data_IF_091111925083
#
_entry.id   IF_091111925083
#
_cell.length_a   1.000
_cell.length_b   1.000
_cell.length_c   1.000
_cell.angle_alpha   90.00
_cell.angle_beta   90.00
_cell.angle_gamma   90.00
#
_symmetry.space_group_name_H-M   'P 1'
#
loop_
_entity.id
_entity.type
_entity.pdbx_description
1 polymer ?
#
# COMPACT_ATOMS: atom_id res chain seq x y z
N UNK A 1 12.87 7.80 -6.64
CA UNK A 1 11.77 8.95 -7.42
C UNK A 1 12.94 10.57 -7.27
N UNK A 2 12.48 10.33 -9.38
CA UNK A 2 13.34 11.22 -9.97
C UNK A 2 13.60 12.50 -9.59
N UNK A 3 12.80 13.22 -8.71
CA UNK A 3 12.48 14.48 -7.93
C UNK A 3 13.50 14.55 -6.69
N UNK A 4 13.54 13.51 -6.09
CA UNK A 4 14.83 13.71 -4.57
C UNK A 4 16.26 13.24 -5.18
N UNK A 5 16.43 12.82 -6.41
CA UNK A 5 18.12 12.94 -7.06
C UNK A 5 18.03 14.08 -7.91
N UNK A 6 16.61 15.08 -7.60
CA UNK A 6 17.31 16.13 -8.85
C UNK A 6 17.26 17.48 -7.87
N UNK A 7 17.19 17.55 -6.78
CA UNK A 7 17.19 18.14 -5.90
C UNK A 7 15.34 19.14 -5.78
N UNK A 8 14.59 18.06 -5.58
CA UNK A 8 13.01 18.41 -5.51
C UNK A 8 12.69 19.40 -7.03
N UNK A 9 13.57 19.13 -8.00
CA UNK A 9 13.54 19.61 -9.15
C UNK A 9 12.27 18.76 -10.65
N UNK A 10 11.46 18.75 -10.41
CA UNK A 10 10.58 17.53 -11.86
C UNK A 10 11.65 18.34 -13.30
N UNK A 11 12.57 17.86 -13.85
CA UNK A 11 13.10 18.16 -15.51
C UNK A 11 12.30 16.99 -16.35
N UNK A 12 11.03 16.33 -15.81
CA UNK A 12 10.72 15.57 -17.08
C UNK A 12 9.40 16.22 -17.37
N UNK A 13 8.44 15.60 -18.55
CA UNK A 13 7.67 16.03 -18.88
C UNK A 13 6.43 16.40 -18.02
N UNK A 14 5.56 17.03 -18.15
CA UNK A 14 4.07 17.42 -16.81
C UNK A 14 3.54 16.19 -16.87
N UNK A 15 3.27 15.56 -18.13
CA UNK A 15 2.17 14.10 -18.21
C UNK A 15 3.35 13.15 -17.19
N UNK A 16 4.58 12.84 -17.07
CA UNK A 16 5.06 11.86 -16.42
C UNK A 16 4.85 11.80 -14.73
N UNK A 17 4.68 12.95 -14.29
CA UNK A 17 4.47 13.68 -12.83
C UNK A 17 2.93 12.57 -12.49
N UNK A 18 2.26 12.88 -12.77
CA UNK A 18 0.85 12.42 -12.23
C UNK A 18 0.85 11.06 -12.44
N UNK A 19 1.36 10.70 -13.77
CA UNK A 19 1.64 8.83 -13.87
C UNK A 19 2.43 8.49 -13.29
N UNK A 20 3.59 8.90 -12.77
CA UNK A 20 4.46 8.46 -11.69
C UNK A 20 4.04 8.09 -10.41
N UNK A 21 3.46 9.27 -9.67
CA UNK A 21 2.80 9.14 -8.60
C UNK A 21 1.63 7.53 -8.82
N UNK A 22 0.81 7.95 -9.80
CA UNK A 22 -0.31 6.84 -10.10
C UNK A 22 0.67 5.48 -9.86
N UNK A 23 1.43 5.49 -10.42
CA UNK A 23 2.13 3.70 -10.75
C UNK A 23 2.70 3.27 -9.13
N UNK A 24 2.83 4.43 -8.67
CA UNK A 24 3.78 4.28 -7.01
C UNK A 24 2.75 3.73 -6.33
N UNK A 25 1.90 4.38 -6.13
CA UNK A 25 0.15 4.54 -5.16
C UNK A 25 -0.38 2.80 -5.89
N UNK A 26 -0.29 2.96 -6.87
CA UNK A 26 -0.77 1.70 -7.23
C UNK A 26 -0.15 0.38 -6.71
N UNK A 27 1.25 0.06 -7.10
CA UNK A 27 2.03 -0.68 -6.43
C UNK A 27 2.37 -0.84 -4.83
N UNK A 28 1.86 0.46 -4.21
CA UNK A 28 1.60 0.32 -2.65
C UNK A 28 0.44 -0.17 -2.23
N UNK A 29 -1.08 -0.25 -2.70
CA UNK A 29 -2.06 -0.66 -2.50
C UNK A 29 -2.31 -2.44 -3.26
N UNK A 30 -1.51 -2.44 -4.22
CA UNK A 30 -1.76 -3.99 -4.96
C UNK A 30 -0.50 -4.88 -3.84
N UNK A 31 0.46 -4.67 -3.87
CA UNK A 31 1.47 -5.03 -2.47
C UNK A 31 0.89 -5.42 -0.97
N UNK A 32 -0.25 -4.68 -0.69
CA UNK A 32 -0.45 -4.84 0.84
C UNK A 32 -1.58 -5.60 0.80
N UNK A 33 -2.64 -5.29 0.10
CA UNK A 33 -3.84 -6.59 -0.85
C UNK A 33 -3.57 -7.95 -1.30
N UNK A 34 -2.27 -7.85 -1.86
CA UNK A 34 -1.28 -9.40 -1.97
C UNK A 34 -1.21 -10.11 -1.10
N UNK A 35 -0.33 -9.02 -0.10
CA UNK A 35 -0.18 -9.56 1.09
C UNK A 35 -1.15 -9.68 2.20
N UNK A 36 -2.17 -9.38 2.60
CA UNK A 36 -3.61 -9.51 3.06
C UNK A 36 -4.16 -11.43 2.59
N UNK A 37 -4.08 -10.88 1.15
CA UNK A 37 -4.78 -12.35 0.27
C UNK A 37 -3.96 -13.78 0.38
N UNK A 38 -2.46 -13.73 0.72
CA UNK A 38 -1.43 -14.71 0.73
C UNK A 38 -1.46 -15.04 2.52
N UNK A 39 -1.69 -13.78 3.14
CA UNK A 39 -1.98 -14.27 5.24
C UNK A 39 -3.24 -14.99 5.42
N UNK A 40 -4.14 -14.89 4.81
CA UNK A 40 -5.35 -15.12 4.66
C UNK A 40 -5.29 -16.91 4.04
N UNK A 41 -4.96 -16.92 2.80
CA UNK A 41 -4.51 -18.43 2.19
C UNK A 41 -3.43 -19.28 3.42
N UNK A 42 -2.60 -18.63 3.45
CA UNK A 42 -1.53 -19.51 4.86
C UNK A 42 -2.59 -19.96 6.17
N UNK A 43 -3.30 -18.64 6.71
CA UNK A 43 -4.16 -19.02 7.64
C UNK A 43 -5.37 -20.02 7.52
N UNK A 44 -5.86 -20.27 6.12
CA UNK A 44 -6.91 -21.10 6.09
C UNK A 44 -6.60 -22.77 5.91
N UNK A 45 -5.02 -22.22 5.14
CA UNK A 45 -4.29 -23.36 4.69
C UNK A 45 -3.84 -24.68 6.45
N UNK A 46 -3.92 -23.80 7.58
CA UNK A 46 -3.05 -24.44 8.42
C UNK A 46 -4.76 -24.68 9.65
N UNK A 47 -5.26 -23.59 9.55
CA UNK A 47 -6.07 -23.71 10.67
C UNK A 47 -7.67 -24.34 9.82
N UNK A 48 -7.85 -25.21 8.70
CA UNK A 48 -8.84 -25.73 8.03
C UNK A 48 -8.47 -26.41 6.94
N UNK A 49 -7.04 -27.51 6.76
CA UNK A 49 -6.79 -28.52 6.13
C UNK A 49 -7.44 -29.22 5.06
N UNK A 50 -8.44 -29.42 5.25
CA UNK A 50 -9.11 -30.71 4.71
C UNK A 50 -9.97 -29.95 3.79
N UNK A 51 -10.83 -28.81 4.54
CA UNK A 51 -11.91 -27.98 3.70
C UNK A 51 -11.05 -27.10 2.80
N UNK A 52 -10.20 -26.89 2.94
CA UNK A 52 -8.94 -25.90 2.02
C UNK A 52 -8.53 -26.97 0.96
N UNK A 53 -8.03 -27.92 1.23
CA UNK A 53 -7.06 -28.52 -0.03
C UNK A 53 -8.67 -29.18 -0.89
N UNK A 54 -9.91 -29.03 -0.71
CA UNK A 54 -11.30 -29.51 -1.24
C UNK A 54 -11.50 -28.12 -2.05
N UNK A 55 -11.45 -27.27 -1.72
CA UNK A 55 -11.86 -25.93 -1.94
C UNK A 55 -10.94 -25.03 -2.89
N UNK A 56 -9.85 -25.61 -2.98
CA UNK A 56 -8.56 -24.77 -2.96
C UNK A 56 -8.57 -25.51 -4.82
N UNK A 57 -8.85 -24.12 -5.66
CA UNK A 57 -8.88 -24.08 -7.09
C UNK A 57 -8.33 -22.95 -7.11
N UNK A 58 -6.86 -23.23 -8.22
CA UNK A 58 -6.03 -21.94 -9.13
C UNK A 58 -6.92 -20.71 -9.69
N UNK A 59 -8.39 -21.37 -10.06
CA UNK A 59 -9.10 -19.98 -10.41
C UNK A 59 -9.38 -19.10 -9.59
N UNK A 60 -9.30 -19.17 -8.26
CA UNK A 60 -9.93 -18.95 -7.09
C UNK A 60 -8.42 -17.62 -6.62
N UNK A 61 -7.43 -17.83 -6.98
CA UNK A 61 -6.51 -17.18 -7.03
C UNK A 61 -6.07 -16.46 -7.60
N UNK A 62 -6.18 -16.90 -9.28
CA UNK A 62 -6.33 -15.56 -10.48
C UNK A 62 -7.52 -14.74 -10.24
N UNK A 63 -8.52 -15.09 -10.06
CA UNK A 63 -9.85 -13.89 -9.73
C UNK A 63 -9.36 -12.98 -8.70
N UNK A 64 -9.39 -13.25 -7.60
CA UNK A 64 -8.62 -12.63 -6.62
C UNK A 64 -7.51 -11.69 -7.07
N UNK A 65 -6.57 -11.98 -7.34
CA UNK A 65 -5.89 -11.46 -8.00
C UNK A 65 -6.24 -10.15 -9.11
N UNK A 66 -7.24 -10.25 -10.06
CA UNK A 66 -7.65 -9.61 -10.86
C UNK A 66 -8.50 -8.33 -10.24
N UNK A 67 -9.07 -9.09 -8.89
CA UNK A 67 -9.66 -7.90 -8.02
C UNK A 67 -9.10 -7.04 -7.52
N UNK A 68 -8.19 -7.43 -6.87
CA UNK A 68 -6.82 -6.77 -6.25
C UNK A 68 -6.26 -5.82 -7.39
N UNK A 69 -6.06 -6.28 -8.38
CA UNK A 69 -5.62 -4.97 -9.80
C UNK A 69 -7.07 -4.37 -10.11
N UNK A 70 -7.90 -4.38 -10.26
CA UNK A 70 -9.03 -4.05 -10.70
C UNK A 70 -9.51 -2.89 -9.73
N UNK A 71 -9.65 -3.05 -8.25
CA UNK A 71 -9.58 -2.65 -7.46
C UNK A 71 -8.48 -1.32 -6.61
N UNK A 72 -7.19 -1.77 -6.87
CA UNK A 72 -6.32 -0.86 -6.75
C UNK A 72 -6.25 0.35 -8.05
N UNK A 73 -6.52 0.00 -9.24
CA UNK A 73 -6.38 0.98 -10.40
C UNK A 73 -7.50 2.13 -10.27
N UNK A 74 -8.53 1.23 -10.03
CA UNK A 74 -9.79 1.94 -10.25
C UNK A 74 -9.78 3.11 -8.73
N UNK A 75 -8.88 2.63 -7.98
CA UNK A 75 -8.80 3.75 -6.31
C UNK A 75 -7.73 4.40 -6.86
N UNK A 76 -6.73 4.31 -7.76
CA UNK A 76 -5.58 5.24 -7.83
C UNK A 76 -6.16 6.33 -9.29
N UNK A 77 -6.90 5.28 -10.05
CA UNK A 77 -7.32 6.65 -11.12
C UNK A 77 -8.78 7.65 -10.33
N UNK A 78 -9.06 7.63 -9.34
CA UNK A 78 -10.09 8.67 -8.54
C UNK A 78 -8.79 9.25 -8.54
N UNK A 79 -7.44 9.23 -7.74
CA UNK A 79 -7.02 10.13 -7.44
C UNK A 79 -5.90 10.90 -8.72
N UNK A 80 -5.78 10.38 -9.36
CA UNK A 80 -4.98 10.91 -10.84
C UNK A 80 -6.30 11.82 -11.61
N UNK A 81 -7.31 11.71 -11.15
CA UNK A 81 -8.37 12.64 -12.29
C UNK A 81 -8.94 13.23 -11.18
N UNK A 82 -8.52 13.68 -9.78
CA UNK A 82 -8.52 14.20 -9.06
C UNK A 82 -7.62 15.74 -8.95
N UNK A 83 -6.59 14.94 -9.07
CA UNK A 83 -5.06 15.55 -9.01
C UNK A 83 -4.96 16.43 -10.61
N UNK A 84 -5.32 15.99 -11.89
CA UNK A 84 -5.50 15.90 -13.09
C UNK A 84 -6.16 17.21 -13.44
N UNK A 85 -7.43 17.17 -13.61
CA UNK A 85 -8.75 17.76 -13.78
C UNK A 85 -8.68 19.37 -12.94
N UNK A 86 -8.49 19.18 -11.76
CA UNK A 86 -8.27 20.53 -10.66
C UNK A 86 -7.24 21.30 -10.80
N UNK A 87 -6.44 20.44 -11.90
CA UNK A 87 -4.94 21.70 -12.13
C UNK A 87 -4.97 22.42 -13.41
N UNK A 88 -5.83 21.75 -14.45
CA UNK A 88 -6.19 23.06 -15.59
C UNK A 88 -6.78 24.08 -15.03
N UNK A 89 -7.25 24.80 -13.71
CA UNK A 89 -7.63 26.10 -13.47
C UNK A 89 -6.58 27.18 -12.65
N UNK A 90 -5.38 25.87 -13.25
CA UNK A 90 -4.24 26.92 -13.08
C UNK A 90 -3.22 27.21 -13.49
N UNK A 91 -3.66 27.67 -15.09
CA UNK A 91 -2.56 28.37 -16.13
C UNK A 91 -1.26 28.99 -15.59
N UNK A 92 -0.36 28.43 -16.09
CA UNK A 92 1.26 28.99 -16.04
C UNK A 92 1.80 29.46 -14.65
N UNK A 93 1.99 28.68 -14.04
CA UNK A 93 3.08 28.84 -13.27
C UNK A 93 3.90 27.56 -13.70
N UNK A 94 5.39 27.80 -13.15
CA UNK A 94 6.67 27.03 -13.79
C UNK A 94 6.74 26.51 -12.13
N UNK A 95 6.33 25.05 -11.96
CA UNK A 95 5.93 24.72 -10.77
C UNK A 95 7.40 23.53 -10.28
N UNK A 96 8.19 23.74 -10.49
CA UNK A 96 9.50 22.86 -9.75
C UNK A 96 9.47 21.61 -9.24
N UNK A 97 7.90 21.55 -8.61
CA UNK A 97 7.77 20.75 -7.29
C UNK A 97 6.39 20.43 -7.90
N UNK A 98 6.43 18.86 -8.05
CA UNK A 98 5.64 18.26 -8.71
C UNK A 98 4.44 18.42 -7.65
N UNK A 99 4.76 17.93 -6.34
CA UNK A 99 3.89 17.43 -4.68
C UNK A 99 3.74 18.56 -3.80
N UNK A 100 4.01 19.95 -3.67
CA UNK A 100 4.17 20.62 -2.72
C UNK A 100 2.60 21.85 -2.99
N UNK A 101 2.32 22.17 -4.44
CA UNK A 101 1.09 22.86 -4.37
C UNK A 101 -0.28 22.48 -4.28
N UNK A 102 -0.27 22.54 -3.46
CA UNK A 102 -2.05 22.12 -3.47
C UNK A 102 -2.69 23.46 -3.08
N UNK A 103 -3.83 24.41 -3.55
CA UNK A 103 -4.66 25.08 -3.24
C UNK A 103 -5.87 24.43 -2.09
N UNK A 104 -6.06 25.77 -0.75
CA UNK A 104 -6.39 25.04 0.26
C UNK A 104 -7.41 24.56 -0.13
N UNK A 105 -8.62 24.95 -1.27
CA UNK A 105 -9.98 24.10 -1.40
C UNK A 105 -9.39 22.67 -2.19
N UNK A 106 -8.39 22.31 -2.59
CA UNK A 106 -7.83 21.04 -3.21
C UNK A 106 -7.84 19.91 -1.91
N UNK A 107 -7.19 20.34 -1.10
CA UNK A 107 -6.97 19.84 0.10
C UNK A 107 -8.29 19.36 0.90
N UNK A 108 -9.07 20.26 1.16
CA UNK A 108 -10.60 19.78 1.72
C UNK A 108 -11.10 18.83 0.89
N UNK A 109 -11.28 18.37 -0.39
CA UNK A 109 -11.53 16.87 -0.88
C UNK A 109 -10.68 15.77 -0.96
N UNK A 110 -9.11 16.43 -1.38
CA UNK A 110 -8.12 15.50 -1.51
C UNK A 110 -7.53 14.73 0.12
N UNK A 111 -7.69 15.18 1.37
CA UNK A 111 -7.76 15.04 2.36
C UNK A 111 -9.03 13.80 3.14
N UNK A 112 -9.80 13.59 2.73
CA UNK A 112 -10.87 12.56 3.10
C UNK A 112 -10.68 11.52 2.34
N UNK A 113 -10.08 11.66 1.02
CA UNK A 113 -10.42 10.75 0.23
C UNK A 113 -8.80 10.01 0.56
N UNK A 114 -7.75 10.54 0.60
CA UNK A 114 -6.29 10.16 1.04
C UNK A 114 -6.42 9.19 2.36
N UNK A 115 -7.27 9.75 3.26
CA UNK A 115 -8.02 9.17 4.82
C UNK A 115 -8.70 7.76 4.48
N UNK A 116 -9.57 8.11 3.74
CA UNK A 116 -10.26 6.78 3.38
C UNK A 116 -9.40 5.58 2.72
N UNK A 117 -8.78 6.12 1.81
CA UNK A 117 -7.44 4.89 1.43
C UNK A 117 -6.80 4.75 2.30
N UNK A 118 -6.36 5.11 2.54
CA UNK A 118 -5.38 5.13 3.99
C UNK A 118 -5.83 3.67 4.92
N UNK A 119 -7.11 4.16 5.27
CA UNK A 119 -8.10 2.98 5.96
C UNK A 119 -8.17 2.69 5.66
N UNK A 120 -8.63 1.73 4.41
CA UNK A 120 -9.40 0.86 3.84
C UNK A 120 -8.36 -0.08 2.87
N UNK A 121 -7.06 0.47 2.40
CA UNK A 121 -6.24 -0.30 1.46
C UNK A 121 -4.75 0.07 1.91
N UNK A 122 -4.84 0.60 3.84
CA UNK A 122 -3.77 0.02 4.33
C UNK A 122 -3.88 -0.77 5.88
N UNK A 123 -4.66 0.17 7.21
CA UNK A 123 -4.48 0.14 7.77
C UNK A 123 -5.97 -1.65 8.05
N UNK A 124 -6.91 -1.65 7.01
CA UNK A 124 -7.49 -3.17 6.79
C UNK A 124 -6.90 -4.02 6.68
N UNK A 125 -6.13 -3.98 5.70
CA UNK A 125 -5.35 -4.78 4.78
C UNK A 125 -4.20 -5.34 6.29
N UNK A 126 -3.35 -4.49 6.76
CA UNK A 126 -2.72 -4.85 7.91
C UNK A 126 -3.39 -5.61 9.55
N UNK A 127 -3.85 -4.99 9.50
CA UNK A 127 -5.18 -5.65 10.80
C UNK A 127 -5.75 -7.24 10.51
N UNK A 128 -6.12 -7.20 9.16
CA UNK A 128 -6.48 -8.94 8.56
C UNK A 128 -5.25 -9.40 8.49
N UNK A 129 -3.57 -8.94 7.90
CA UNK A 129 -2.62 -9.67 8.03
C UNK A 129 -1.80 -10.12 9.18
N UNK A 130 -1.97 -8.77 10.34
CA UNK A 130 -1.58 -9.13 11.42
C UNK A 130 -2.23 -10.66 12.23
N UNK A 131 -3.76 -10.23 12.01
CA UNK A 131 -4.44 -11.46 12.61
C UNK A 131 -4.18 -12.45 12.08
N UNK A 132 -4.07 -12.99 10.90
CA UNK A 132 -3.95 -14.12 9.93
C UNK A 132 -2.54 -14.46 10.21
N UNK A 133 -1.41 -13.64 10.56
CA UNK A 133 -0.23 -14.13 10.76
C UNK A 133 0.03 -14.87 12.43
N UNK A 134 -0.68 -13.85 13.25
CA UNK A 134 -0.44 -14.35 14.68
C UNK A 134 -1.29 -16.04 14.90
N UNK A 135 -2.27 -16.02 14.50
CA UNK A 135 -3.04 -17.19 14.21
C UNK A 135 -2.45 -18.42 13.08
N UNK A 136 -1.77 -18.10 12.64
CA UNK A 136 -0.71 -18.51 11.63
C UNK A 136 0.09 -19.35 12.08
N UNK A 137 0.98 -18.11 13.28
CA UNK A 137 1.97 -18.68 14.03
C UNK A 137 1.88 -19.59 15.44
N UNK A 138 0.89 -19.29 15.91
CA UNK A 138 -0.12 -20.07 17.00
C UNK A 138 -0.50 -21.55 16.65
N UNK A 139 -1.06 -21.47 15.70
CA UNK A 139 -1.54 -23.22 15.18
C UNK A 139 -0.08 -23.96 14.72
N UNK A 140 0.28 -23.33 13.82
CA UNK A 140 1.70 -24.00 13.35
C UNK A 140 2.74 -24.19 14.57
N UNK A 141 2.90 -23.63 15.59
CA UNK A 141 3.52 -23.86 16.86
C UNK A 141 2.85 -25.27 17.85
N UNK A 142 1.81 -25.30 17.00
CA UNK A 142 1.13 -26.59 18.39
C UNK A 142 1.31 -27.59 17.79
N UNK A 143 1.38 -27.56 16.21
CA UNK A 143 1.75 -29.03 14.98
C UNK A 143 2.81 -29.53 15.39
N UNK A 144 2.66 -30.75 16.03
CA UNK A 144 4.05 -31.63 16.22
C UNK A 144 4.54 -32.35 15.36
N UNK A 145 4.06 -32.42 14.32
CA UNK A 145 4.52 -33.35 12.46
C UNK A 145 4.93 -32.55 11.66
N UNK A 146 5.46 -31.33 11.98
CA UNK A 146 6.16 -30.97 10.71
C UNK A 146 7.20 -30.72 10.74
N UNK A 147 8.65 -30.77 10.05
CA UNK A 147 9.94 -30.35 10.18
C UNK A 147 10.07 -29.20 11.10
N UNK A 148 10.70 -29.05 11.72
CA UNK A 148 10.99 -27.53 12.48
C UNK A 148 11.33 -27.10 11.61
N UNK A 149 12.62 -27.00 10.86
CA UNK A 149 13.21 -26.36 9.66
C UNK A 149 12.20 -26.04 8.63
N UNK A 150 11.34 -26.56 8.05
CA UNK A 150 10.44 -26.10 7.76
C UNK A 150 9.33 -25.02 7.48
N UNK A 151 9.18 -25.39 9.29
CA UNK A 151 8.12 -24.21 10.02
C UNK A 151 9.24 -23.11 10.22
N UNK A 152 9.99 -23.40 10.41
CA UNK A 152 10.96 -21.95 10.87
C UNK A 152 10.91 -21.06 9.47
N UNK A 153 11.32 -21.66 8.69
CA UNK A 153 11.09 -21.31 7.15
C UNK A 153 9.99 -20.18 6.67
N UNK A 154 9.29 -21.09 7.06
CA UNK A 154 7.70 -20.50 6.51
C UNK A 154 7.25 -19.26 7.46
N UNK A 155 7.78 -19.59 8.67
CA UNK A 155 7.05 -18.10 10.35
C UNK A 155 8.10 -17.17 9.79
N UNK A 156 9.38 -17.55 9.25
CA UNK A 156 10.87 -16.21 9.08
C UNK A 156 10.09 -16.00 7.70
N UNK A 157 9.81 -15.88 6.61
CA UNK A 157 9.76 -15.64 5.68
C UNK A 157 8.33 -14.34 5.84
N UNK A 158 7.34 -14.99 6.20
CA UNK A 158 5.91 -14.04 6.77
C UNK A 158 6.57 -13.18 7.81
N UNK A 159 7.02 -12.99 8.53
CA UNK A 159 7.51 -12.30 9.37
C UNK A 159 8.19 -11.15 9.03
N UNK A 160 9.32 -11.66 8.25
CA UNK A 160 10.50 -10.53 7.55
C UNK A 160 9.06 -9.95 6.30
N UNK A 161 8.21 -10.51 5.79
CA UNK A 161 7.48 -9.51 4.46
C UNK A 161 6.24 -8.69 5.16
N UNK A 162 6.38 -8.87 6.66
CA UNK A 162 5.46 -8.30 7.78
C UNK A 162 5.93 -7.04 7.78
N UNK A 163 7.19 -7.13 8.58
CA UNK A 163 7.71 -6.46 9.00
C UNK A 163 8.88 -5.21 8.14
N UNK A 164 8.99 -5.87 6.53
CA UNK A 164 9.52 -4.79 5.43
C UNK A 164 8.58 -3.94 5.44
N UNK A 165 6.93 -4.78 5.09
CA UNK A 165 5.85 -3.84 4.74
C UNK A 165 5.40 -3.02 6.17
N UNK A 166 5.61 -3.06 6.98
CA UNK A 166 5.28 -1.80 8.43
C UNK A 166 6.75 -1.03 7.77
N UNK A 167 7.98 -1.25 7.66
CA UNK A 167 8.70 -0.44 7.79
C UNK A 167 8.96 0.51 6.73
N UNK A 168 8.59 -0.22 5.66
CA UNK A 168 8.81 0.66 4.33
C UNK A 168 7.42 1.65 4.24
N UNK A 169 6.05 0.89 4.49
CA UNK A 169 4.86 1.92 4.21
C UNK A 169 4.25 2.51 5.73
N UNK A 170 4.42 1.81 6.84
CA UNK A 170 3.65 2.57 7.81
C UNK A 170 4.17 4.59 8.02
N UNK A 171 5.19 4.26 7.77
CA UNK A 171 6.05 5.89 8.36
C UNK A 171 5.24 6.47 7.24
N UNK A 172 4.86 6.48 5.64
CA UNK A 172 4.22 7.12 5.08
C UNK A 172 2.60 7.35 5.27
N UNK A 173 2.55 6.33 5.47
CA UNK A 173 0.47 6.05 6.00
C UNK A 173 0.31 7.04 6.98
N UNK A 174 1.20 6.86 7.84
CA UNK A 174 1.11 7.74 9.43
C UNK A 174 1.02 9.29 9.05
N UNK A 175 1.81 9.81 7.99
CA UNK A 175 2.25 11.07 7.50
C UNK A 175 1.24 11.67 6.75
N UNK A 176 -0.01 10.84 6.32
CA UNK A 176 -1.02 11.30 5.72
C UNK A 176 -2.44 12.08 6.79
N UNK A 177 -2.12 10.95 7.45
CA UNK A 177 -3.17 10.70 8.87
C UNK A 177 -2.74 12.45 9.73
N UNK A 178 -1.46 12.44 10.03
CA UNK A 178 -0.47 13.37 10.52
C UNK A 178 -1.05 14.92 9.85
N UNK A 179 -0.84 14.78 8.65
CA UNK A 179 -1.70 15.85 7.64
C UNK A 179 -3.22 16.32 7.69
N UNK A 180 -3.24 15.53 8.01
CA UNK A 180 -5.45 15.39 7.55
C UNK A 180 -5.40 16.16 9.06
N UNK A 181 -4.61 15.73 10.49
CA UNK A 181 -5.00 16.33 11.66
C UNK A 181 -4.40 17.63 11.65
N UNK A 182 -3.47 18.25 11.17
CA UNK A 182 -2.38 18.92 11.62
C UNK A 182 -2.90 20.47 10.02
N UNK A 183 -3.67 19.98 9.22
CA UNK A 183 -3.76 20.64 7.86
C UNK A 183 -2.79 21.61 6.95
N UNK A 184 -1.40 20.72 7.82
CA UNK A 184 -0.01 21.09 6.91
C UNK A 184 0.91 19.43 6.71
N UNK A 185 1.11 19.80 5.57
CA UNK A 185 2.08 18.52 5.15
C UNK A 185 3.09 18.40 6.02
N UNK A 186 3.38 17.43 6.74
CA UNK A 186 4.63 17.15 7.64
C UNK A 186 5.98 16.95 7.01
N UNK A 187 7.15 17.83 7.49
CA UNK A 187 8.14 18.45 6.65
C UNK A 187 9.36 16.12 6.95
N UNK A 188 8.51 15.69 7.51
CA UNK A 188 9.21 14.24 8.06
C UNK A 188 8.58 13.32 6.93
N UNK A 189 8.08 14.22 5.71
CA UNK A 189 7.03 12.58 4.79
C UNK A 189 7.78 12.82 3.61
N UNK A 190 9.16 13.52 3.02
CA UNK A 190 9.93 13.28 2.26
C UNK A 190 10.95 11.85 2.95
N UNK A 191 11.25 11.72 3.86
CA UNK A 191 11.69 11.01 4.72
C UNK A 191 11.26 9.48 4.32
N UNK A 192 10.02 9.57 4.96
CA UNK A 192 8.82 8.27 4.80
C UNK A 192 8.96 7.49 3.52
N UNK A 193 8.29 8.83 2.68
CA UNK A 193 8.31 8.11 0.93
C UNK A 193 9.96 7.74 0.27
N UNK A 194 10.74 7.80 0.94
CA UNK A 194 12.17 7.59 0.61
C UNK A 194 11.92 5.87 0.94
N UNK A 195 11.61 5.57 2.61
CA UNK A 195 11.50 4.21 3.10
C UNK A 195 10.55 3.50 2.26
N UNK A 196 9.36 4.05 1.88
CA UNK A 196 8.44 2.80 0.94
C UNK A 196 9.09 2.59 -0.33
N UNK A 197 9.98 3.77 -1.22
CA UNK A 197 11.04 3.28 -2.25
C UNK A 197 11.90 1.88 -2.26
N UNK A 198 12.21 1.84 -1.46
CA UNK A 198 13.01 0.39 -0.92
C UNK A 198 12.36 -0.68 -0.95
N UNK A 199 10.83 -1.00 -1.05
CA UNK A 199 10.48 -1.97 -1.07
C UNK A 199 9.90 -2.61 -2.68
#
# INVERSE_FOLDING_TARGET
MAEAASGMRWLIPYVFCPLSAFMYFSSIYITSLFLMAISVERYLAVAFPIKYKLLRKPIYSVVASVIIWVTATAHCSIVYIVEHFVTDNMTSVNMTACYDTFSPIQLQVLLPVRFEICLLLYCGPLVVTVFCYTNFVRILSMQPRIKKKRKLRAIGLSVATMITFMVCFLPYNVSHIVGFIEGESPKWRVYALLLSTFN
#
